data_IF_154052774745
#
_entry.id   IF_154052774745
#
_cell.length_a   1.000
_cell.length_b   1.000
_cell.length_c   1.000
_cell.angle_alpha   90.00
_cell.angle_beta   90.00
_cell.angle_gamma   90.00
#
_symmetry.space_group_name_H-M   'P 1'
#
loop_
_entity.id
_entity.type
_entity.pdbx_description
1 polymer ?
#
# COMPACT_ATOMS: atom_id res chain seq x y z
N UNK A 1 -9.97 0.56 -1.84
CA UNK A 1 -9.60 -0.76 -1.53
C UNK A 1 -8.56 -1.39 -1.91
N UNK A 2 -7.56 -0.59 -2.26
CA UNK A 2 -5.97 -0.54 -1.98
C UNK A 2 -5.34 -0.35 -0.28
N UNK A 3 -5.86 0.39 0.18
CA UNK A 3 -5.32 1.12 1.06
C UNK A 3 -6.01 -0.22 2.32
N UNK A 4 -7.04 -0.39 2.31
CA UNK A 4 -7.04 -1.35 3.50
C UNK A 4 -6.45 -2.63 3.22
N UNK A 5 -5.81 -3.32 1.99
CA UNK A 5 -5.28 -4.14 1.78
C UNK A 5 -3.70 -3.77 2.15
N UNK A 6 -2.80 -2.57 2.14
CA UNK A 6 -2.04 -2.16 2.88
C UNK A 6 -2.27 -2.13 4.34
N UNK A 7 -2.80 -1.77 4.49
CA UNK A 7 -3.08 -1.82 6.10
C UNK A 7 -3.03 -3.14 6.75
N UNK A 8 -3.83 -3.53 6.27
CA UNK A 8 -4.04 -5.49 6.28
C UNK A 8 -2.42 -6.18 6.78
N UNK A 9 -1.80 -5.69 5.38
CA UNK A 9 -0.53 -6.08 5.12
C UNK A 9 0.45 -5.63 6.11
N UNK A 10 0.87 -4.18 6.34
CA UNK A 10 1.37 -4.24 7.71
C UNK A 10 1.10 -4.21 9.08
N UNK A 11 -0.53 -4.18 9.24
CA UNK A 11 -0.65 -5.17 10.59
C UNK A 11 -0.47 -6.65 10.44
N UNK A 12 -0.33 -7.61 9.81
CA UNK A 12 -0.03 -8.81 9.15
C UNK A 12 1.79 -8.89 9.87
N UNK A 13 2.67 -7.67 9.57
CA UNK A 13 4.10 -7.82 9.41
C UNK A 13 4.62 -7.29 10.81
N UNK A 14 3.83 -7.09 12.04
CA UNK A 14 4.26 -6.19 12.99
C UNK A 14 5.58 -5.35 13.33
N UNK A 15 6.26 -4.90 12.47
CA UNK A 15 6.71 -4.11 12.45
C UNK A 15 7.02 -3.04 13.57
N UNK A 16 7.72 -2.75 14.11
CA UNK A 16 7.21 -1.98 15.38
C UNK A 16 8.60 -0.88 14.80
N UNK A 17 9.43 -0.81 14.20
CA UNK A 17 10.91 0.42 13.97
C UNK A 17 10.02 1.05 12.24
N UNK A 18 10.56 2.06 12.57
CA UNK A 18 10.38 2.99 10.81
C UNK A 18 11.09 2.04 9.87
N UNK A 19 12.20 1.75 9.85
CA UNK A 19 13.13 1.43 9.11
C UNK A 19 12.52 0.12 8.61
N UNK A 20 12.12 -0.60 9.57
CA UNK A 20 11.25 -2.06 8.78
C UNK A 20 10.14 -1.53 8.17
N UNK A 21 9.28 -0.94 8.57
CA UNK A 21 8.16 -0.78 8.20
C UNK A 21 8.43 0.35 6.51
N UNK A 22 9.20 0.89 6.61
CA UNK A 22 9.92 1.70 4.82
C UNK A 22 9.58 0.71 4.21
N UNK A 23 11.13 -0.36 4.55
CA UNK A 23 11.70 -1.61 3.86
C UNK A 23 10.48 -2.69 3.51
N UNK A 24 9.72 -2.70 4.30
CA UNK A 24 7.94 -3.59 3.76
C UNK A 24 7.63 -2.82 3.05
N UNK A 25 6.73 -1.96 3.53
CA UNK A 25 5.99 -0.85 2.42
C UNK A 25 6.53 -1.15 0.41
N UNK A 26 8.04 -0.75 0.38
CA UNK A 26 8.40 -1.16 -0.39
C UNK A 26 8.16 -2.72 -0.95
N UNK A 27 8.21 -3.84 -0.40
CA UNK A 27 8.10 -5.11 -1.15
C UNK A 27 6.61 -4.99 -1.53
N UNK A 28 5.54 -4.47 -0.34
CA UNK A 28 4.34 -4.87 -0.61
C UNK A 28 3.74 -4.26 -1.97
N UNK A 29 4.37 -2.71 -2.25
CA UNK A 29 3.85 -2.12 -3.40
C UNK A 29 3.93 -2.74 -4.65
N UNK A 30 5.29 -4.09 -4.62
CA UNK A 30 5.33 -4.44 -5.68
C UNK A 30 4.09 -5.92 -6.14
N UNK A 31 3.38 -5.83 -4.93
CA UNK A 31 2.03 -6.60 -5.18
C UNK A 31 0.72 -6.03 -5.38
N UNK A 32 0.74 -4.69 -5.70
CA UNK A 32 -0.54 -4.31 -6.51
C UNK A 32 -0.33 -3.99 -7.54
N UNK A 33 -1.05 -4.25 -8.30
CA UNK A 33 -1.39 -4.49 -10.13
C UNK A 33 -1.49 -2.98 -10.01
N UNK A 34 -1.04 -2.54 -11.60
CA UNK A 34 -1.56 -1.02 -11.97
C UNK A 34 -2.68 -0.48 -11.75
N UNK A 35 -3.82 -1.07 -11.94
CA UNK A 35 -5.33 -1.23 -11.51
C UNK A 35 -5.51 -0.78 -10.33
N UNK A 36 -5.52 -1.68 -9.61
CA UNK A 36 -5.70 -1.48 -7.88
C UNK A 36 -4.83 -0.39 -7.33
N UNK A 37 -3.42 0.43 -8.08
CA UNK A 37 -2.61 1.14 -7.75
C UNK A 37 -3.51 2.69 -8.26
N UNK A 38 -4.53 2.83 -9.48
CA UNK A 38 -5.70 3.80 -9.64
C UNK A 38 -6.74 4.09 -9.19
N UNK A 39 -6.87 2.68 -8.47
CA UNK A 39 -8.33 2.75 -7.76
C UNK A 39 -7.80 3.43 -6.59
N UNK A 40 -6.80 3.34 -5.98
CA UNK A 40 -6.33 4.03 -4.84
C UNK A 40 -6.29 5.76 -5.11
N UNK A 41 -5.43 5.94 -6.27
CA UNK A 41 -5.66 7.45 -6.50
C UNK A 41 -6.87 8.32 -6.85
N UNK A 42 -7.65 7.38 -7.76
CA UNK A 42 -9.14 7.71 -7.89
C UNK A 42 -9.71 7.70 -6.69
N UNK A 43 -9.88 6.90 -5.62
CA UNK A 43 -10.07 6.72 -4.12
C UNK A 43 -9.68 8.04 -3.17
N UNK A 44 -8.96 8.41 -3.38
CA UNK A 44 -7.77 9.34 -2.81
C UNK A 44 -8.84 11.00 -3.27
N UNK A 45 -9.19 10.58 -4.38
CA UNK A 45 -9.39 12.59 -4.95
C UNK A 45 -8.53 12.89 -6.04
N UNK A 46 -7.72 12.45 -6.45
CA UNK A 46 -6.35 12.40 -6.89
C UNK A 46 -6.86 11.47 -8.52
N UNK A 47 -6.57 12.63 -9.59
CA UNK A 47 -6.76 12.50 -11.30
C UNK A 47 -5.60 11.41 -11.56
N UNK A 48 -5.63 9.92 -11.42
CA UNK A 48 -4.62 9.17 -11.88
C UNK A 48 -5.46 8.83 -13.55
N UNK A 49 -5.14 9.48 -14.30
CA UNK A 49 -4.90 9.21 -15.81
C UNK A 49 -3.53 8.92 -16.22
#
# INVERSE_FOLDING_TARGET
MAFSKLKALLRKAEERTVEALWNIIGKLVDAFKPGECENFFKAAGYDAD
#
